data_IF_268152702299
#
_entry.id   IF_268152702299
#
_cell.length_a   1.000
_cell.length_b   1.000
_cell.length_c   1.000
_cell.angle_alpha   90.00
_cell.angle_beta   90.00
_cell.angle_gamma   90.00
#
_symmetry.space_group_name_H-M   'P 1'
#
loop_
_entity.id
_entity.type
_entity.pdbx_description
1 polymer ?
#
# COMPACT_ATOMS: atom_id res chain seq x y z
N UNK A 1 8.69 -11.50 12.54
CA UNK A 1 9.36 -9.91 12.04
C UNK A 1 7.93 -9.22 11.97
N UNK A 2 8.28 -8.07 11.92
CA UNK A 2 7.42 -6.93 11.51
C UNK A 2 8.00 -6.48 10.11
N UNK A 3 7.36 -6.68 8.93
CA UNK A 3 7.27 -6.15 7.56
C UNK A 3 7.03 -5.34 6.51
N UNK A 4 7.72 -3.97 6.28
CA UNK A 4 6.82 -3.89 5.33
C UNK A 4 7.14 -3.86 3.63
N UNK A 5 6.33 -4.32 2.94
CA UNK A 5 5.86 -4.39 1.68
C UNK A 5 5.36 -2.99 0.67
N UNK A 6 6.50 -2.76 0.15
CA UNK A 6 6.04 -1.54 -0.26
C UNK A 6 5.93 -2.14 -2.18
N UNK A 7 4.58 -1.95 -3.26
CA UNK A 7 4.61 -2.44 -3.94
C UNK A 7 3.85 -1.17 -5.28
N UNK A 8 4.75 -1.70 -5.88
CA UNK A 8 4.57 -0.61 -7.12
C UNK A 8 4.30 -1.51 -8.80
N UNK A 9 3.05 -1.80 -8.93
CA UNK A 9 2.67 -2.29 -10.25
C UNK A 9 0.98 -1.81 -10.24
N UNK A 10 0.51 -1.13 -11.49
CA UNK A 10 -1.18 -1.39 -11.66
C UNK A 10 -1.80 -2.36 -11.70
N UNK A 11 -1.06 -3.75 -12.48
CA UNK A 11 -1.57 -4.43 -13.03
C UNK A 11 -2.06 -5.84 -12.16
N UNK A 12 -3.07 -6.34 -11.24
CA UNK A 12 -3.73 -7.24 -10.41
C UNK A 12 -2.87 -9.01 -10.65
N UNK A 13 -2.90 -8.64 -12.77
CA UNK A 13 -2.96 -9.54 -13.45
C UNK A 13 -1.48 -10.15 -13.58
N UNK A 14 -0.38 -8.77 -13.08
CA UNK A 14 0.78 -9.38 -13.41
C UNK A 14 1.69 -10.57 -12.80
N UNK A 15 3.34 -10.75 -12.64
CA UNK A 15 4.15 -11.73 -12.38
C UNK A 15 3.89 -10.98 -10.77
N UNK A 16 4.12 -9.34 -10.92
CA UNK A 16 5.06 -9.08 -9.77
C UNK A 16 3.73 -8.93 -8.64
N UNK A 17 2.28 -8.36 -9.38
CA UNK A 17 1.42 -9.13 -8.29
C UNK A 17 1.18 -10.66 -7.89
N UNK A 18 1.32 -11.49 -8.65
CA UNK A 18 1.69 -12.96 -8.35
C UNK A 18 2.95 -12.86 -6.72
N UNK A 19 4.14 -12.37 -7.40
CA UNK A 19 4.87 -12.62 -5.91
C UNK A 19 5.09 -12.02 -5.02
N UNK A 20 3.87 -10.64 -4.96
CA UNK A 20 3.57 -9.79 -3.46
C UNK A 20 2.84 -11.25 -2.82
N UNK A 21 1.62 -11.78 -3.72
CA UNK A 21 0.90 -12.38 -2.71
C UNK A 21 1.38 -13.91 -2.10
N UNK A 22 2.58 -14.13 -2.61
CA UNK A 22 3.37 -15.46 -2.53
C UNK A 22 4.50 -14.99 -1.29
N UNK A 23 5.06 -13.95 -1.87
CA UNK A 23 5.43 -13.44 -0.53
C UNK A 23 4.71 -12.98 0.41
N UNK A 24 3.57 -12.73 0.19
CA UNK A 24 2.75 -12.10 2.06
C UNK A 24 2.45 -13.56 2.32
N UNK A 25 2.04 -14.67 2.33
CA UNK A 25 1.46 -15.79 2.34
C UNK A 25 2.48 -16.53 3.16
N UNK A 26 3.58 -16.39 2.54
CA UNK A 26 4.67 -17.08 3.57
C UNK A 26 4.99 -16.80 4.93
N UNK A 27 4.99 -15.09 4.71
CA UNK A 27 5.14 -14.38 5.65
C UNK A 27 4.29 -14.46 6.59
N UNK A 28 2.98 -14.92 6.43
CA UNK A 28 2.17 -15.32 7.23
C UNK A 28 2.09 -16.86 8.04
N UNK A 29 2.49 -17.57 6.96
CA UNK A 29 2.81 -18.56 7.34
C UNK A 29 3.91 -18.37 8.38
N UNK A 30 4.96 -18.15 8.47
CA UNK A 30 6.29 -17.99 9.15
C UNK A 30 5.84 -17.01 10.37
N UNK A 31 4.26 -16.98 10.47
CA UNK A 31 4.18 -15.98 12.13
C UNK A 31 4.66 -14.24 11.98
N UNK A 32 4.89 -13.97 10.86
CA UNK A 32 5.49 -12.86 10.92
C UNK A 32 4.14 -11.70 10.55
N UNK A 33 4.08 -10.59 10.90
CA UNK A 33 3.43 -9.68 10.87
C UNK A 33 3.74 -8.73 9.74
N UNK A 34 3.02 -8.71 8.60
CA UNK A 34 3.34 -8.00 7.47
C UNK A 34 2.39 -6.69 7.05
N UNK A 35 2.79 -5.88 6.16
CA UNK A 35 1.82 -4.61 6.14
C UNK A 35 2.44 -4.14 4.62
N UNK A 36 1.63 -4.11 3.79
CA UNK A 36 1.56 -3.48 2.42
C UNK A 36 0.84 -2.42 1.90
N UNK A 37 1.76 -1.41 1.25
CA UNK A 37 1.26 -0.52 0.95
C UNK A 37 1.51 -0.43 -1.15
N UNK A 38 0.02 0.24 -1.33
CA UNK A 38 0.15 -0.55 -2.98
C UNK A 38 0.20 1.09 -3.60
N UNK A 39 1.30 1.46 -4.15
CA UNK A 39 1.51 2.85 -4.55
C UNK A 39 0.35 3.55 -5.54
N UNK A 40 -0.22 2.35 -6.99
CA UNK A 40 -0.93 2.30 -7.62
C UNK A 40 -2.45 2.39 -7.01
N UNK A 41 -2.74 1.21 -6.04
CA UNK A 41 -4.30 1.44 -5.21
C UNK A 41 -4.16 2.56 -4.17
N UNK A 42 -3.53 3.14 -3.90
CA UNK A 42 -3.24 4.04 -3.26
C UNK A 42 -2.89 5.80 -3.55
N UNK A 43 -3.12 5.80 -4.73
CA UNK A 43 -2.89 6.82 -5.87
C UNK A 43 -1.47 8.10 -5.32
N UNK A 44 -0.55 7.00 -5.12
CA UNK A 44 0.31 7.80 -4.30
C UNK A 44 0.82 8.96 -5.80
N UNK A 45 1.09 10.08 -5.36
CA UNK A 45 1.89 11.31 -6.21
C UNK A 45 3.20 11.09 -6.04
N UNK A 46 4.52 10.54 -6.97
CA UNK A 46 5.36 10.25 -6.84
C UNK A 46 6.27 12.21 -7.51
N UNK A 47 5.41 13.34 -7.41
CA UNK A 47 5.91 14.52 -7.74
C UNK A 47 6.33 15.07 -6.77
N UNK A 48 7.30 15.83 -6.03
CA UNK A 48 7.88 16.53 -4.74
C UNK A 48 7.93 17.51 -5.32
N UNK A 49 6.88 18.51 -4.94
CA UNK A 49 6.95 20.09 -5.13
C UNK A 49 7.09 20.83 -3.89
N UNK A 50 6.66 22.26 -3.82
CA UNK A 50 7.12 23.23 -2.40
C UNK A 50 6.42 22.55 -1.83
N UNK A 51 5.00 22.51 -1.59
CA UNK A 51 4.05 22.04 -0.82
C UNK A 51 4.25 20.82 -0.18
N UNK A 52 5.39 20.08 -0.37
CA UNK A 52 6.09 18.67 0.51
C UNK A 52 7.05 19.23 1.45
N UNK A 53 7.60 20.37 1.14
CA UNK A 53 8.68 21.11 1.58
C UNK A 53 8.83 21.17 3.45
N UNK A 54 7.55 21.50 3.91
CA UNK A 54 7.65 21.17 4.99
C UNK A 54 8.08 19.73 6.12
N UNK A 55 7.12 18.62 4.91
CA UNK A 55 8.01 17.37 5.66
C UNK A 55 9.05 17.65 5.80
N UNK A 56 10.09 17.66 5.58
CA UNK A 56 11.76 17.64 5.28
C UNK A 56 12.29 18.77 5.73
N UNK A 57 12.03 19.84 6.23
CA UNK A 57 12.71 20.52 6.63
C UNK A 57 11.99 21.32 8.28
N UNK A 58 10.72 20.68 8.30
CA UNK A 58 10.38 20.78 10.19
C UNK A 58 10.62 19.58 10.41
N UNK A 59 11.31 19.55 11.99
CA UNK A 59 11.54 18.62 12.83
C UNK A 59 9.87 17.68 13.23
N UNK A 60 8.76 18.21 12.51
CA UNK A 60 7.52 17.70 12.77
C UNK A 60 6.83 17.31 11.27
N UNK A 61 6.15 16.11 11.14
CA UNK A 61 5.86 15.73 10.26
C UNK A 61 4.51 16.49 10.07
N UNK A 62 4.20 17.13 8.74
CA UNK A 62 2.42 17.61 8.55
C UNK A 62 1.49 16.48 8.36
N UNK A 63 0.19 16.85 9.69
CA UNK A 63 -0.44 15.88 9.85
C UNK A 63 -1.08 15.72 8.27
N UNK A 64 -1.30 16.08 7.15
CA UNK A 64 -1.20 15.24 5.83
C UNK A 64 -0.71 14.39 5.38
N UNK A 65 0.29 14.51 5.74
CA UNK A 65 1.71 13.36 5.12
C UNK A 65 1.48 12.23 6.43
N UNK A 66 0.93 12.65 7.89
CA UNK A 66 0.62 11.41 8.48
C UNK A 66 -0.47 10.64 8.23
N UNK A 67 -1.32 11.29 7.51
CA UNK A 67 -2.86 10.67 7.63
C UNK A 67 -2.91 9.97 6.25
N UNK A 68 -1.81 9.83 5.40
CA UNK A 68 -1.73 9.44 4.31
C UNK A 68 -0.62 8.67 4.66
N UNK A 69 0.03 8.20 5.27
CA UNK A 69 0.67 6.83 5.99
C UNK A 69 -0.05 6.05 6.69
N UNK A 70 -0.66 6.43 7.42
CA UNK A 70 -1.28 5.72 8.13
C UNK A 70 -3.08 4.64 7.31
N UNK A 71 -3.38 5.71 6.33
CA UNK A 71 -4.43 4.90 5.20
C UNK A 71 -3.62 3.97 4.70
N UNK A 72 -2.35 4.08 4.21
CA UNK A 72 -1.89 3.01 3.09
C UNK A 72 -1.72 1.31 3.85
N UNK A 73 -2.06 1.61 5.25
CA UNK A 73 -1.87 -0.03 6.03
C UNK A 73 -3.16 -0.81 5.58
N UNK A 74 -3.15 -0.97 4.24
CA UNK A 74 -4.45 -1.85 3.88
C UNK A 74 -4.12 -3.23 4.19
N UNK A 75 -4.28 -3.90 5.07
CA UNK A 75 -4.41 -5.47 5.87
C UNK A 75 -5.67 -6.58 4.14
N UNK A 76 -4.22 -6.61 3.23
CA UNK A 76 -4.41 -7.56 2.58
C UNK A 76 -5.24 -8.97 2.72
N UNK A 77 -6.33 -8.65 2.40
CA UNK A 77 -6.98 -9.94 2.83
C UNK A 77 -8.83 -9.25 3.47
N UNK A 78 -8.93 -7.79 3.70
CA UNK A 78 -10.27 -7.11 3.91
C UNK A 78 -11.22 -6.06 2.79
N UNK A 79 -10.44 -6.51 1.28
CA UNK A 79 -11.45 -6.36 0.41
C UNK A 79 -12.98 -7.12 0.85
N UNK A 80 -14.00 -5.99 1.18
CA UNK A 80 -15.27 -6.58 0.91
C UNK A 80 -16.02 -7.12 -1.17
N UNK A 81 -16.73 -7.74 -0.76
CA UNK A 81 -17.01 -8.58 -2.30
C UNK A 81 -17.18 -7.42 -3.27
N UNK A 82 -16.69 -7.12 -4.17
CA UNK A 82 -18.25 -6.40 -4.93
C UNK A 82 -18.85 -6.92 -5.85
N UNK A 83 -20.49 -7.17 -5.46
CA UNK A 83 -21.08 -7.41 -6.34
C UNK A 83 -21.04 -6.51 -7.13
N UNK A 84 -20.80 -6.66 -8.14
CA UNK A 84 -21.15 -6.47 -10.02
C UNK A 84 -21.45 -7.36 -10.57
N UNK A 85 -22.74 -7.86 -10.49
CA UNK A 85 -23.99 -8.13 -11.08
C UNK A 85 -24.10 -7.40 -12.17
N UNK A 86 -24.08 -7.98 -13.66
CA UNK A 86 -24.64 -7.79 -14.58
C UNK A 86 -23.93 -6.90 -15.71
N UNK A 87 -23.43 -7.32 -16.69
CA UNK A 87 -23.22 -7.40 -18.17
C UNK A 87 -24.54 -8.84 -18.70
N UNK A 88 -25.57 -8.07 -19.18
CA UNK A 88 -26.91 -8.31 -20.05
C UNK A 88 -26.43 -7.41 -21.11
#
# INVERSE_FOLDING_TARGET
MKVLTVYAHHDPKSFCHAVLQRFTAGLQEAGHTNTVIDLYADDFDPVSRDRDVPSYTSGNMPEVSMTRSRAAVVRFGQRRPTTSTGWA
#
